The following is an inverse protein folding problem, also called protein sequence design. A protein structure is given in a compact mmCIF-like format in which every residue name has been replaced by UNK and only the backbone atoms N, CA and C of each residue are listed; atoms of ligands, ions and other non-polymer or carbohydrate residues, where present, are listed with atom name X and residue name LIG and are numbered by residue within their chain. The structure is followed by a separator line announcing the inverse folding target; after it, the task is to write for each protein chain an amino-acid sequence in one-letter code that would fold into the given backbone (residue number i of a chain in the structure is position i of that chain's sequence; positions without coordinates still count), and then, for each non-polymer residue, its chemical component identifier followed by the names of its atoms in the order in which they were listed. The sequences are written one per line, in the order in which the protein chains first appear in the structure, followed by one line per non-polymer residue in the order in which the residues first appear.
data_IF_885482727516
#
_entry.id   IF_885482727516
#
_cell.length_a   1.000
_cell.length_b   1.000
_cell.length_c   1.000
_cell.angle_alpha   90.00
_cell.angle_beta   90.00
_cell.angle_gamma   90.00
#
_symmetry.space_group_name_H-M   'P 1'
#
loop_
_entity.id
_entity.type
_entity.pdbx_description
1 polymer ?
#
# COMPACT_ATOMS: atom_id res chain seq x y z
N UNK A 1 -16.31 8.14 -0.18
CA UNK A 1 -15.61 7.73 -1.21
C UNK A 1 -14.60 6.84 -0.08
N UNK A 2 -14.03 5.54 -0.29
CA UNK A 2 -13.31 4.73 0.16
C UNK A 2 -12.34 4.19 -0.76
N UNK A 3 -10.81 3.99 -0.14
CA UNK A 3 -9.66 3.43 -0.89
C UNK A 3 -9.11 2.31 0.16
N UNK A 4 -9.11 1.05 -0.72
CA UNK A 4 -8.31 0.00 -0.29
C UNK A 4 -7.08 0.05 -1.22
N UNK A 5 -5.92 0.67 -0.14
CA UNK A 5 -4.30 0.52 -0.43
C UNK A 5 -4.00 -0.39 -0.52
N UNK A 6 -4.11 -1.31 -1.21
CA UNK A 6 -3.39 -2.48 -1.31
C UNK A 6 -2.71 -2.85 -2.61
N UNK A 7 -0.98 -3.66 -2.41
CA UNK A 7 0.00 -3.82 -3.06
C UNK A 7 -0.33 -5.20 -4.00
N UNK A 8 -0.19 -5.24 -5.33
CA UNK A 8 -0.30 -6.19 -6.19
C UNK A 8 0.82 -7.25 -5.95
N UNK A 9 0.60 -8.60 -5.48
CA UNK A 9 1.58 -9.81 -5.91
C UNK A 9 1.70 -10.08 -7.08
N UNK A 10 1.03 -9.73 -7.79
CA UNK A 10 0.77 -10.82 -9.31
C UNK A 10 1.10 -9.14 -10.55
N UNK A 11 1.17 -9.45 -11.53
CA UNK A 11 1.39 -8.49 -12.48
C UNK A 11 0.04 -8.10 -12.99
N UNK A 12 -0.31 -6.70 -13.76
CA UNK A 12 -1.05 -6.17 -14.47
C UNK A 12 -1.83 -7.42 -15.43
N UNK A 13 -3.28 -7.26 -15.54
CA UNK A 13 -3.94 -7.88 -15.46
C UNK A 13 -3.95 -9.16 -15.52
N UNK A 14 -3.13 -10.00 -14.79
CA UNK A 14 -3.15 -11.52 -14.03
C UNK A 14 -4.71 -11.80 -13.63
N UNK A 15 -5.38 -11.04 -13.10
CA UNK A 15 -7.04 -11.34 -12.79
C UNK A 15 -6.86 -12.05 -11.61
N UNK A 16 -5.43 -11.84 -10.33
CA UNK A 16 -5.75 -12.40 -9.35
C UNK A 16 -5.60 -11.47 -8.38
N UNK A 17 -6.39 -11.65 -7.25
CA UNK A 17 -6.49 -10.99 -5.94
C UNK A 17 -5.60 -11.33 -5.00
N UNK A 18 -4.50 -10.97 -4.98
CA UNK A 18 -3.22 -11.70 -4.06
C UNK A 18 -2.18 -10.48 -3.71
N UNK A 19 -2.76 -9.84 -2.25
CA UNK A 19 -1.94 -8.54 -1.43
C UNK A 19 -0.59 -8.56 -1.05
N UNK A 20 0.30 -7.82 -1.79
CA UNK A 20 1.79 -7.86 -0.87
C UNK A 20 1.71 -6.50 -0.07
N UNK A 21 2.38 -6.78 0.70
CA UNK A 21 2.89 -5.44 1.46
C UNK A 21 3.22 -4.17 0.68
N UNK A 22 2.82 -3.04 1.13
CA UNK A 22 3.04 -1.86 0.58
C UNK A 22 4.57 -1.59 0.19
N UNK A 23 4.55 -2.04 -1.79
CA UNK A 23 5.93 -1.59 -2.26
C UNK A 23 6.83 -2.75 -2.69
N UNK A 24 6.24 -3.91 -1.43
CA UNK A 24 6.57 -5.31 -1.67
C UNK A 24 5.78 -5.75 -2.98
N UNK A 25 4.82 -5.56 -3.86
CA UNK A 25 4.11 -6.01 -5.22
C UNK A 25 4.56 -5.26 -6.63
N UNK A 26 3.92 -5.82 -7.10
CA UNK A 26 4.17 -4.89 -8.45
C UNK A 26 3.37 -3.70 -8.79
N UNK A 27 2.87 -3.39 -8.21
CA UNK A 27 2.92 -1.79 -7.75
C UNK A 27 4.05 -0.83 -7.44
N UNK A 28 4.48 -1.71 -6.25
CA UNK A 28 5.48 -0.79 -6.11
C UNK A 28 5.42 0.45 -5.44
N UNK A 29 6.36 1.17 -4.57
CA UNK A 29 6.55 2.17 -3.94
C UNK A 29 6.28 3.60 -4.67
N UNK A 30 6.62 3.96 -6.11
CA UNK A 30 6.43 4.82 -7.04
C UNK A 30 4.36 5.28 -7.17
N UNK A 31 3.96 3.87 -7.20
CA UNK A 31 2.49 4.34 -7.16
C UNK A 31 1.73 4.61 -6.03
N UNK A 32 2.49 4.20 -4.87
CA UNK A 32 1.29 4.63 -3.65
C UNK A 32 2.21 5.61 -2.93
N UNK A 33 3.49 6.08 -3.79
CA UNK A 33 3.92 7.66 -3.29
C UNK A 33 2.97 8.76 -4.00
N UNK A 34 2.40 8.08 -5.74
CA UNK A 34 1.50 8.72 -6.37
C UNK A 34 0.19 8.85 -6.00
N UNK A 35 -0.30 8.29 -5.26
CA UNK A 35 -1.38 8.56 -4.59
C UNK A 35 -1.84 9.57 -3.19
N UNK A 36 -0.27 9.15 -2.37
CA UNK A 36 -0.56 9.86 -1.36
C UNK A 36 0.32 11.38 -1.44
N UNK A 37 0.38 11.79 -3.00
CA UNK A 37 0.61 13.07 -3.29
C UNK A 37 0.01 14.31 -3.48
N UNK A 38 -1.48 12.60 -4.15
CA UNK A 38 -2.63 13.67 -4.67
C UNK A 38 -3.42 14.30 -3.62
N UNK A 39 -3.14 15.75 -4.10
CA UNK A 39 -4.32 16.76 -2.90
C UNK A 39 -6.06 16.18 -3.46
N UNK A 40 -6.45 15.79 -4.04
CA UNK A 40 -8.06 15.33 -4.24
C UNK A 40 -7.92 14.04 -3.48
N UNK A 41 -7.39 13.17 -3.11
CA UNK A 41 -7.08 12.01 -2.53
C UNK A 41 -6.81 12.51 -1.01
N UNK A 42 -6.51 13.24 -0.73
CA UNK A 42 -6.10 13.38 0.75
C UNK A 42 -6.98 13.11 1.93
N UNK A 43 -8.45 13.73 2.02
CA UNK A 43 -9.24 13.42 2.31
C UNK A 43 -10.26 12.22 2.66
N UNK A 44 -9.85 11.14 1.80
CA UNK A 44 -10.75 9.95 1.42
C UNK A 44 -10.11 8.86 2.39
N UNK A 45 -10.98 8.40 3.34
CA UNK A 45 -10.04 7.30 4.19
C UNK A 45 -9.60 6.20 3.27
N UNK A 46 -8.26 5.83 3.60
CA UNK A 46 -7.40 4.61 3.02
C UNK A 46 -7.37 3.12 4.33
N UNK A 47 -7.76 2.30 3.28
CA UNK A 47 -7.67 0.77 4.43
C UNK A 47 -6.61 -0.05 4.09
N UNK A 48 -5.82 -0.89 4.68
CA UNK A 48 -5.31 -1.86 3.97
C UNK A 48 -5.30 -2.95 4.79
N UNK A 49 -5.40 -3.83 3.65
CA UNK A 49 -5.76 -5.42 3.59
C UNK A 49 -4.47 -6.18 3.59
N UNK A 50 -3.24 -5.59 3.56
CA UNK A 50 -2.26 -6.30 3.41
C UNK A 50 -1.77 -7.67 4.60
N UNK A 51 -1.05 -8.44 4.11
CA UNK A 51 -0.16 -9.53 5.03
C UNK A 51 0.05 -8.91 5.95
N UNK A 52 -0.32 -9.37 7.50
CA UNK A 52 -0.01 -8.54 8.49
C UNK A 52 1.46 -8.65 9.38
N UNK A 53 2.10 -10.07 9.12
CA UNK A 53 3.12 -10.69 9.29
C UNK A 53 4.20 -11.38 8.10
N UNK A 54 5.35 -10.47 8.12
CA UNK A 54 6.44 -10.69 7.08
C UNK A 54 7.15 -12.56 7.40
N UNK A 55 7.36 -13.14 6.65
CA UNK A 55 8.36 -14.09 7.02
C UNK A 55 8.35 -14.30 8.20
N UNK A 56 9.95 -13.29 8.98
CA UNK A 56 9.84 -13.43 10.42
C UNK A 56 9.22 -13.22 11.46
N UNK A 57 7.86 -12.79 10.80
CA UNK A 57 6.73 -12.89 12.21
C UNK A 57 6.51 -11.26 12.51
N UNK A 58 7.23 -10.36 12.12
CA UNK A 58 7.64 -8.91 12.20
C UNK A 58 6.03 -8.37 12.24
N UNK A 59 5.26 -7.35 12.30
CA UNK A 59 4.10 -6.96 12.27
C UNK A 59 4.46 -5.70 11.25
N UNK A 60 3.19 -5.97 10.00
CA UNK A 60 3.71 -5.15 8.96
C UNK A 60 2.86 -3.78 8.89
N UNK A 61 1.36 -3.77 9.95
CA UNK A 61 0.56 -2.72 9.63
C UNK A 61 1.60 -1.23 9.97
N UNK A 62 2.57 -1.57 11.25
CA UNK A 62 3.61 -0.56 11.73
C UNK A 62 4.26 -0.14 10.29
N UNK A 63 4.88 -0.68 9.92
CA UNK A 63 6.07 -0.75 8.48
C UNK A 63 4.97 -0.43 7.47
N UNK A 64 4.04 -1.04 7.08
CA UNK A 64 3.55 0.21 5.92
C UNK A 64 2.40 1.40 6.48
N UNK A 65 2.29 1.59 7.30
CA UNK A 65 1.69 2.85 7.70
C UNK A 65 2.55 3.78 7.51
N UNK A 66 3.89 3.61 7.88
CA UNK A 66 5.37 4.80 8.40
C UNK A 66 5.30 4.52 7.21
N UNK A 67 5.80 3.62 6.12
CA UNK A 67 6.47 4.32 4.52
C UNK A 67 5.58 5.17 4.25
N UNK A 68 3.81 4.69 4.18
CA UNK A 68 3.10 5.44 3.07
C UNK A 68 3.18 7.14 4.36
N UNK A 69 2.98 6.93 5.44
CA UNK A 69 3.39 8.12 6.52
C UNK A 69 4.76 9.21 5.64
N UNK A 70 5.73 8.86 5.28
CA UNK A 70 6.61 9.34 5.12
C UNK A 70 6.28 10.02 3.92
N UNK A 71 5.56 9.18 2.93
CA UNK A 71 5.66 10.25 1.57
C UNK A 71 5.01 11.63 1.88
N UNK A 72 4.00 11.92 2.81
CA UNK A 72 3.10 12.98 3.20
C UNK A 72 4.75 14.22 3.90
N UNK A 73 5.37 13.49 4.33
CA UNK A 73 6.07 14.47 5.03
C UNK A 73 7.24 15.21 5.17
N UNK A 74 7.51 15.53 3.47
CA UNK A 74 8.14 15.63 2.17
C UNK A 74 7.45 17.14 2.02
#
# INVERSE_FOLDING_TARGET
MLIHLNDSLKPLGSRVDRHAAIGAGCIGVGGFAAIMWEDRLASIPKILETPKKDAAGRDMDRVNLDLLRSFCES
#
